data_IF_367211007402
#
_entry.id   IF_367211007402
#
_cell.length_a   1.000
_cell.length_b   1.000
_cell.length_c   1.000
_cell.angle_alpha   90.00
_cell.angle_beta   90.00
_cell.angle_gamma   90.00
#
_symmetry.space_group_name_H-M   'P 1'
#
loop_
_entity.id
_entity.type
_entity.pdbx_description
1 polymer ?
#
# COMPACT_ATOMS: atom_id res chain seq x y z
N UNK A 1 38.77 1.53 19.58
CA UNK A 1 38.80 -0.02 18.97
C UNK A 1 37.45 -0.11 20.22
N UNK A 2 37.87 0.17 21.69
CA UNK A 2 37.04 -0.70 22.31
C UNK A 2 35.73 -0.02 22.67
N UNK A 3 35.94 1.62 22.24
CA UNK A 3 35.06 2.83 22.48
C UNK A 3 34.00 2.78 21.37
N UNK A 4 34.16 2.00 20.33
CA UNK A 4 33.39 1.69 19.12
C UNK A 4 32.55 0.85 18.95
N UNK A 5 33.04 -0.51 19.81
CA UNK A 5 32.35 -1.12 19.95
C UNK A 5 31.12 -1.29 20.89
N UNK A 6 31.48 -0.54 21.91
CA UNK A 6 30.63 -0.28 23.26
C UNK A 6 29.27 0.87 22.63
N UNK A 7 29.77 1.59 21.60
CA UNK A 7 28.91 2.40 20.82
C UNK A 7 28.31 1.72 20.24
N UNK A 8 28.41 0.59 19.34
CA UNK A 8 27.53 0.15 18.66
C UNK A 8 26.69 -1.17 19.31
N UNK A 9 26.99 -1.43 20.27
CA UNK A 9 25.93 -2.09 21.39
C UNK A 9 25.14 -1.52 21.55
N UNK A 10 25.17 -0.12 22.38
CA UNK A 10 24.45 1.04 22.90
C UNK A 10 23.41 1.46 21.75
N UNK A 11 23.43 1.26 20.10
CA UNK A 11 23.26 1.72 19.09
C UNK A 11 21.83 0.31 19.19
N UNK A 12 22.39 -0.70 18.84
CA UNK A 12 21.90 -2.39 18.54
C UNK A 12 20.44 -2.24 20.03
N UNK A 13 20.91 -2.07 21.24
CA UNK A 13 20.22 -2.03 22.26
C UNK A 13 18.59 -0.96 21.82
N UNK A 14 19.49 0.56 21.37
CA UNK A 14 18.39 1.49 21.39
C UNK A 14 17.01 1.21 19.90
N UNK A 15 17.97 0.26 18.89
CA UNK A 15 17.07 0.29 17.92
C UNK A 15 16.28 -0.99 18.70
N UNK A 16 16.68 -2.19 19.33
CA UNK A 16 15.94 -3.43 20.09
C UNK A 16 14.73 -2.95 20.89
N UNK A 17 15.29 -1.63 21.53
CA UNK A 17 14.22 -1.01 22.80
C UNK A 17 12.98 -0.52 21.72
N UNK A 18 13.10 0.33 20.47
CA UNK A 18 12.08 0.68 19.40
C UNK A 18 11.54 -0.34 19.35
N UNK A 19 11.72 -0.92 18.28
CA UNK A 19 11.53 -2.23 17.68
C UNK A 19 10.27 -2.91 18.82
N UNK A 20 10.78 -3.04 20.31
CA UNK A 20 9.58 -3.74 20.90
C UNK A 20 8.58 -2.80 21.25
N UNK A 21 8.97 -1.57 21.16
CA UNK A 21 7.65 -0.55 22.22
C UNK A 21 6.78 -0.52 20.64
N UNK A 22 7.29 0.18 19.14
CA UNK A 22 6.51 0.56 18.87
C UNK A 22 6.66 -0.71 16.90
N UNK A 23 7.04 -1.66 17.36
CA UNK A 23 6.66 -2.53 16.11
C UNK A 23 7.81 -2.75 15.32
N UNK A 24 7.67 -4.31 14.79
CA UNK A 24 8.80 -4.44 13.64
C UNK A 24 8.96 -3.26 12.60
N UNK A 25 9.66 -2.70 12.32
CA UNK A 25 9.67 -1.66 11.25
C UNK A 25 10.12 -0.35 11.58
N UNK A 26 10.01 -0.06 12.65
CA UNK A 26 9.85 1.22 13.34
C UNK A 26 10.76 2.08 13.45
N UNK A 27 12.00 1.12 13.13
CA UNK A 27 13.72 2.02 12.79
C UNK A 27 14.11 1.03 11.98
N UNK A 28 14.70 1.56 10.93
CA UNK A 28 15.73 0.37 9.91
C UNK A 28 16.90 1.14 9.52
N UNK A 29 18.05 0.78 9.14
CA UNK A 29 19.04 0.89 8.28
C UNK A 29 18.56 0.99 6.73
N UNK A 30 18.42 2.34 6.39
CA UNK A 30 18.50 2.07 4.99
C UNK A 30 19.04 1.55 3.89
N UNK A 31 20.02 0.64 4.38
CA UNK A 31 21.33 -0.11 3.74
C UNK A 31 20.59 -1.88 4.13
N UNK A 32 19.59 -1.87 5.02
CA UNK A 32 19.37 -3.18 5.39
C UNK A 32 18.34 -3.74 4.24
N UNK A 33 18.47 -5.26 3.98
CA UNK A 33 17.97 -5.39 3.08
C UNK A 33 16.85 -6.91 3.83
N UNK A 34 16.40 -6.10 5.27
CA UNK A 34 15.60 -7.00 5.52
C UNK A 34 14.08 -6.74 5.76
N UNK A 35 13.58 -7.22 4.49
CA UNK A 35 12.08 -7.05 4.26
C UNK A 35 11.31 -7.78 4.67
N UNK A 36 11.00 -7.18 5.59
CA UNK A 36 10.23 -7.78 6.59
C UNK A 36 8.69 -8.60 5.86
N UNK A 37 8.73 -10.01 5.56
CA UNK A 37 7.80 -10.59 4.25
C UNK A 37 6.54 -10.20 4.91
N UNK A 38 5.48 -8.95 4.38
CA UNK A 38 3.92 -8.81 4.47
C UNK A 38 3.02 -9.62 3.23
N UNK A 39 2.00 -9.99 3.27
CA UNK A 39 1.39 -10.31 2.01
C UNK A 39 1.11 -9.20 1.10
N UNK A 40 1.21 -9.10 0.27
CA UNK A 40 1.27 -7.73 -0.90
C UNK A 40 0.41 -8.31 -2.16
N UNK A 41 -0.27 -7.42 -2.59
CA UNK A 41 -1.23 -7.09 -3.99
C UNK A 41 -0.46 -6.59 -4.58
N UNK A 42 -0.13 -7.07 -5.59
CA UNK A 42 0.87 -6.21 -6.95
C UNK A 42 0.35 -5.39 -7.66
N UNK A 43 0.82 -4.45 -8.16
CA UNK A 43 0.52 -3.13 -8.58
C UNK A 43 0.10 -3.17 -9.82
N UNK A 44 0.28 -4.18 -10.80
CA UNK A 44 0.20 -4.41 -12.38
C UNK A 44 1.25 -3.70 -13.10
N UNK A 45 2.27 -3.22 -11.86
CA UNK A 45 3.78 -2.71 -12.86
C UNK A 45 4.67 -2.85 -12.11
N UNK A 46 5.59 -3.86 -12.72
CA UNK A 46 6.36 -4.82 -12.17
C UNK A 46 7.42 -3.76 -11.60
N UNK A 47 8.13 -2.86 -12.66
CA UNK A 47 8.89 -1.49 -11.92
C UNK A 47 9.02 -1.30 -10.80
N UNK A 48 7.48 -1.08 -10.32
CA UNK A 48 6.99 -0.33 -8.91
C UNK A 48 6.60 -2.01 -8.06
N UNK A 49 6.50 -2.93 -7.94
CA UNK A 49 6.45 -3.80 -7.32
C UNK A 49 7.87 -4.41 -6.85
N UNK A 50 8.97 -4.16 -7.77
CA UNK A 50 10.23 -4.32 -7.01
C UNK A 50 10.76 -3.29 -6.17
N UNK A 51 10.08 -1.93 -7.03
CA UNK A 51 10.97 -0.97 -5.83
C UNK A 51 10.03 -0.79 -4.56
N UNK A 52 8.90 -1.36 -4.13
CA UNK A 52 8.45 -2.00 -2.90
C UNK A 52 8.84 -2.59 -2.16
N UNK A 53 9.96 -4.00 -2.68
CA UNK A 53 10.75 -4.21 -2.33
C UNK A 53 10.31 -5.44 -1.93
N UNK A 54 8.60 -5.72 -1.26
CA UNK A 54 7.63 -6.73 -0.98
C UNK A 54 6.96 -7.37 -2.47
N UNK A 55 6.92 -6.76 -3.62
CA UNK A 55 6.50 -7.20 -4.63
C UNK A 55 4.74 -6.84 -4.51
N UNK A 56 4.20 -5.48 -4.25
CA UNK A 56 3.42 -5.04 -4.31
C UNK A 56 2.55 -3.68 -3.00
N UNK A 57 1.98 -3.78 -3.17
CA UNK A 57 1.25 -2.94 -1.97
C UNK A 57 1.08 -4.07 -0.63
N UNK A 58 1.38 -3.61 0.40
CA UNK A 58 1.27 -4.49 1.78
C UNK A 58 -0.44 -4.32 1.75
N UNK A 59 -1.07 -5.97 2.30
CA UNK A 59 -2.32 -6.25 2.94
C UNK A 59 -2.39 -5.46 4.15
N UNK A 60 -3.90 -5.47 4.56
CA UNK A 60 -3.77 -5.12 6.29
C UNK A 60 -3.11 -3.41 6.62
N UNK A 61 -2.44 -2.47 5.75
CA UNK A 61 -2.23 -1.54 5.97
C UNK A 61 -3.12 -0.29 4.66
N UNK A 62 -2.92 1.03 5.50
CA UNK A 62 -3.31 1.97 4.42
C UNK A 62 -1.99 2.39 3.52
N UNK A 63 -2.53 2.46 2.48
CA UNK A 63 -1.33 3.22 0.77
C UNK A 63 -2.01 4.33 0.76
N UNK A 64 -1.04 5.07 0.60
CA UNK A 64 -1.08 6.61 -0.16
C UNK A 64 -0.81 7.06 -1.24
N UNK A 65 -1.30 7.32 -2.23
CA UNK A 65 -0.91 7.48 -3.40
C UNK A 65 -1.76 8.70 -4.10
N UNK A 66 -0.12 9.89 -3.94
CA UNK A 66 -0.39 11.19 -4.44
C UNK A 66 -0.17 11.77 -5.47
N UNK A 67 -0.14 12.86 -6.11
CA UNK A 67 0.46 13.44 -7.07
C UNK A 67 -0.73 14.55 -8.15
N UNK A 68 -0.80 15.25 -8.78
CA UNK A 68 -1.15 16.67 -9.52
C UNK A 68 -2.31 15.50 -10.50
N UNK A 69 -2.90 16.10 -10.69
CA UNK A 69 -4.21 15.84 -11.32
C UNK A 69 -3.45 15.15 -12.91
N UNK A 70 -4.06 14.06 -13.25
CA UNK A 70 -3.53 13.32 -14.67
C UNK A 70 -2.55 12.74 -14.35
N UNK A 71 -2.08 12.40 -13.47
CA UNK A 71 -0.73 11.65 -13.20
C UNK A 71 -1.01 9.99 -13.25
N UNK A 72 -2.11 9.68 -13.61
CA UNK A 72 -2.40 8.31 -13.47
C UNK A 72 -2.97 7.64 -11.95
N UNK A 73 -2.85 8.41 -10.80
CA UNK A 73 -3.28 7.31 -9.82
C UNK A 73 -4.51 6.93 -9.85
N UNK A 74 -5.97 7.17 -10.19
CA UNK A 74 -6.59 6.20 -10.58
C UNK A 74 -6.51 5.34 -11.52
N UNK A 75 -5.92 5.26 -12.57
CA UNK A 75 -5.46 3.80 -13.06
C UNK A 75 -4.02 3.15 -12.61
N UNK A 76 -3.57 3.66 -11.55
CA UNK A 76 -2.88 2.87 -10.83
C UNK A 76 -3.86 1.94 -9.67
N UNK A 77 -4.62 2.71 -9.33
CA UNK A 77 -5.53 2.41 -8.02
C UNK A 77 -6.19 0.79 -8.42
N UNK A 78 -7.02 1.41 -9.74
CA UNK A 78 -7.76 0.30 -10.66
C UNK A 78 -6.82 -0.84 -10.90
N UNK A 79 -5.59 -0.75 -11.52
CA UNK A 79 -4.41 -1.88 -11.54
C UNK A 79 -4.23 -3.03 -10.15
N UNK A 80 -4.19 -2.17 -8.72
CA UNK A 80 -4.00 -2.62 -7.80
C UNK A 80 -5.53 -3.58 -7.62
N UNK A 81 -6.65 -2.99 -7.99
CA UNK A 81 -7.92 -3.60 -7.76
C UNK A 81 -8.13 -4.71 -8.81
N UNK A 82 -7.75 -4.57 -9.76
CA UNK A 82 -7.87 -5.50 -10.87
C UNK A 82 -6.55 -7.17 -10.39
N UNK A 83 -6.08 -6.69 -9.82
CA UNK A 83 -4.78 -7.39 -9.12
C UNK A 83 -5.49 -8.24 -8.20
N UNK A 84 -6.03 -7.26 -7.33
CA UNK A 84 -7.11 -8.08 -6.01
C UNK A 84 -7.83 -9.11 -6.59
N UNK A 85 -8.80 -8.61 -7.80
CA UNK A 85 -10.03 -9.64 -8.17
C UNK A 85 -9.50 -10.82 -8.82
N UNK A 86 -8.23 -10.66 -9.30
CA UNK A 86 -7.53 -12.06 -10.21
C UNK A 86 -7.19 -13.08 -9.08
N UNK A 87 -7.07 -12.64 -7.67
CA UNK A 87 -6.09 -13.46 -6.56
C UNK A 87 -8.09 -13.70 -5.72
N UNK A 88 -9.53 -13.70 -6.60
CA UNK A 88 -10.19 -14.14 -5.79
C UNK A 88 -10.09 -13.25 -4.22
N UNK A 89 -10.06 -12.00 -4.45
CA UNK A 89 -10.09 -10.59 -3.45
C UNK A 89 -11.46 -9.73 -4.41
N UNK A 90 -12.48 -9.28 -2.77
CA UNK A 90 -13.36 -8.37 -3.49
C UNK A 90 -12.93 -7.40 -3.30
N UNK A 91 -13.28 -6.38 -3.98
CA UNK A 91 -12.51 -4.13 -3.92
C UNK A 91 -14.20 -3.78 -3.84
N UNK A 92 -14.06 -3.08 -2.91
CA UNK A 92 -14.84 -1.78 -2.67
C UNK A 92 -13.92 -0.59 -3.35
N UNK A 93 -14.63 0.36 -4.08
CA UNK A 93 -14.28 1.82 -4.61
C UNK A 93 -15.25 2.65 -3.69
N UNK A 94 -14.25 3.69 -3.21
CA UNK A 94 -15.28 5.08 -2.82
C UNK A 94 -15.21 6.17 -3.44
N UNK A 95 -16.11 6.32 -4.19
CA UNK A 95 -15.74 7.27 -5.29
C UNK A 95 -16.51 9.02 -4.76
N UNK A 96 -15.58 9.45 -4.28
CA UNK A 96 -15.78 10.87 -3.68
C UNK A 96 -15.84 11.74 -4.67
N UNK A 97 -15.45 11.40 -6.01
CA UNK A 97 -14.78 12.65 -6.87
C UNK A 97 -16.28 12.56 -8.19
N UNK A 98 -16.85 11.34 -7.97
CA UNK A 98 -18.09 11.12 -8.83
C UNK A 98 -17.95 10.98 -10.51
N UNK A 99 -16.05 10.44 -10.65
CA UNK A 99 -15.03 10.60 -11.77
C UNK A 99 -15.39 9.16 -11.96
N UNK A 100 -15.55 7.92 -11.78
CA UNK A 100 -15.07 6.46 -11.88
C UNK A 100 -16.12 6.72 -12.97
N UNK A 101 -14.78 5.84 -14.46
CA UNK A 101 -15.41 5.68 -15.64
C UNK A 101 -15.55 3.90 -16.06
N UNK A 102 -16.52 3.21 -15.75
CA UNK A 102 -16.67 2.07 -15.27
C UNK A 102 -15.78 1.02 -16.83
N UNK A 103 -16.04 1.81 -17.65
CA UNK A 103 -15.60 1.09 -19.17
C UNK A 103 -14.19 1.50 -19.56
N UNK A 104 -13.63 2.21 -18.70
CA UNK A 104 -12.28 2.41 -18.93
C UNK A 104 -11.42 1.19 -17.38
N UNK A 105 -12.10 1.43 -16.52
CA UNK A 105 -11.98 0.58 -15.21
C UNK A 105 -11.92 -1.12 -15.91
N UNK A 106 -13.22 -1.51 -16.68
CA UNK A 106 -13.03 -2.93 -16.98
C UNK A 106 -12.53 -2.76 -18.32
N UNK A 107 -11.64 -1.86 -18.76
CA UNK A 107 -10.28 -2.10 -20.01
C UNK A 107 -9.21 -2.44 -19.22
N UNK A 108 -9.06 -2.44 -17.97
CA UNK A 108 -7.37 -2.36 -17.09
C UNK A 108 -7.47 -3.48 -16.27
N UNK A 109 -8.75 -4.19 -16.66
CA UNK A 109 -9.04 -5.13 -16.53
C UNK A 109 -9.84 -6.24 -14.77
N UNK A 110 -10.61 -4.49 -14.39
CA UNK A 110 -11.46 -5.08 -13.09
C UNK A 110 -12.47 -5.41 -13.45
N UNK A 111 -13.04 -6.47 -12.93
CA UNK A 111 -14.47 -7.10 -12.73
C UNK A 111 -15.26 -6.22 -12.55
N UNK A 112 -15.82 -5.38 -12.88
CA UNK A 112 -16.34 -4.41 -12.61
C UNK A 112 -17.96 -4.80 -11.77
N UNK A 113 -18.38 -6.09 -12.86
CA UNK A 113 -19.64 -6.47 -12.11
C UNK A 113 -19.65 -7.46 -10.50
N UNK A 114 -18.77 -7.80 -10.35
CA UNK A 114 -18.22 -7.54 -9.05
C UNK A 114 -17.72 -6.35 -7.73
N UNK A 115 -17.59 -5.38 -8.30
CA UNK A 115 -17.07 -4.18 -8.25
C UNK A 115 -17.73 -3.47 -7.04
N UNK A 116 -17.43 -3.33 -5.75
CA UNK A 116 -18.52 -2.69 -4.64
C UNK A 116 -18.28 -1.36 -5.21
N UNK A 117 -19.42 -0.40 -5.16
CA UNK A 117 -19.04 1.26 -5.38
C UNK A 117 -20.00 1.96 -4.48
N UNK A 118 -19.55 2.69 -3.74
CA UNK A 118 -20.13 3.54 -2.76
C UNK A 118 -19.74 5.46 -3.37
N UNK A 119 -21.28 6.26 -3.46
CA UNK A 119 -20.76 7.06 -3.63
C UNK A 119 -21.30 8.22 -2.65
N UNK A 120 -20.46 8.39 -1.68
CA UNK A 120 -21.36 9.45 -0.57
C UNK A 120 -20.94 10.75 -0.52
N UNK A 121 -22.49 11.44 -0.06
CA UNK A 121 -22.46 13.04 -0.01
C UNK A 121 -21.21 13.70 1.00
N UNK A 122 -21.07 12.83 1.95
CA UNK A 122 -19.58 13.66 2.58
C UNK A 122 -18.30 12.80 3.10
N UNK A 123 -17.50 13.17 2.99
CA UNK A 123 -16.06 12.75 3.45
C UNK A 123 -15.85 11.61 4.49
N UNK A 124 -16.77 12.27 5.81
CA UNK A 124 -17.32 11.22 7.09
C UNK A 124 -17.89 10.23 6.53
N UNK A 125 -18.97 10.27 6.20
CA UNK A 125 -20.03 9.30 5.82
C UNK A 125 -19.09 7.87 4.64
N UNK A 126 -18.47 8.92 3.86
CA UNK A 126 -17.06 7.94 2.53
C UNK A 126 -16.33 6.88 4.13
N UNK A 127 -16.07 7.54 4.59
CA UNK A 127 -14.91 6.88 6.06
C UNK A 127 -15.59 6.13 6.77
N UNK A 128 -17.22 6.34 7.10
CA UNK A 128 -17.55 5.59 7.82
C UNK A 128 -18.20 4.20 7.44
N UNK A 129 -17.91 3.86 5.94
CA UNK A 129 -18.52 2.82 4.72
C UNK A 129 -17.26 2.06 4.50
N UNK A 130 -16.08 2.78 4.60
CA UNK A 130 -14.45 2.04 4.34
C UNK A 130 -14.23 1.14 5.53
#
# INVERSE_FOLDING_TARGET
MAETLERNKAVEQAISQIEKQFGRGSIMKMSDDSVISVPAIPTGALALDLALGIGGVPRGRVVEIYGPESSGKTTLALHIAAEAQKREGMVAFIDAEHALDMSYARRLGVDVDSLLVSQPDTGEQGLDIA
#
